data_IF_412591983775
#
_entry.id   IF_412591983775
#
_cell.length_a   1.000
_cell.length_b   1.000
_cell.length_c   1.000
_cell.angle_alpha   90.00
_cell.angle_beta   90.00
_cell.angle_gamma   90.00
#
_symmetry.space_group_name_H-M   'P 1'
#
loop_
_entity.id
_entity.type
_entity.pdbx_description
1 polymer ?
#
# COMPACT_ATOMS: atom_id res chain seq x y z
N UNK A 1 10.78 -60.04 -2.32
CA UNK A 1 9.34 -59.20 -2.67
C UNK A 1 9.41 -57.72 -2.68
N UNK A 2 10.14 -56.93 -3.40
CA UNK A 2 10.23 -55.09 -3.64
C UNK A 2 9.08 -55.02 -4.08
N UNK A 3 8.16 -53.79 -3.76
CA UNK A 3 6.80 -53.63 -4.03
C UNK A 3 7.25 -52.50 -5.25
N UNK A 4 6.61 -52.65 -6.45
CA UNK A 4 6.80 -51.86 -7.32
C UNK A 4 6.48 -50.66 -7.23
N UNK A 5 7.64 -49.64 -7.22
CA UNK A 5 7.17 -48.26 -7.14
C UNK A 5 6.25 -47.53 -8.62
N UNK A 6 5.04 -47.68 -7.73
CA UNK A 6 4.25 -47.06 -8.79
C UNK A 6 4.50 -45.87 -9.18
N UNK A 7 4.63 -45.26 -10.79
CA UNK A 7 4.50 -43.57 -10.74
C UNK A 7 3.55 -42.69 -9.96
N UNK A 8 4.15 -41.92 -9.19
CA UNK A 8 2.72 -41.12 -8.55
C UNK A 8 2.58 -39.76 -9.91
N UNK A 9 1.09 -40.27 -10.43
CA UNK A 9 0.88 -40.00 -11.35
C UNK A 9 -0.26 -38.76 -10.81
N UNK A 10 -0.48 -37.41 -11.47
CA UNK A 10 -1.16 -36.49 -11.54
C UNK A 10 -2.87 -36.58 -11.27
N UNK A 11 -2.59 -38.01 -12.11
CA UNK A 11 -4.57 -38.24 -12.71
C UNK A 11 -4.83 -38.60 -11.49
N UNK A 12 -4.05 -39.53 -10.91
CA UNK A 12 -4.79 -40.09 -9.43
C UNK A 12 -5.51 -39.24 -8.53
N UNK A 13 -4.73 -38.18 -8.52
CA UNK A 13 -5.14 -36.73 -7.80
C UNK A 13 -6.97 -36.49 -7.65
N UNK A 14 -7.64 -36.55 -6.37
CA UNK A 14 -8.53 -36.19 -6.36
C UNK A 14 -8.88 -34.37 -6.55
N UNK A 15 -9.69 -33.78 -6.73
CA UNK A 15 -10.24 -32.81 -7.07
C UNK A 15 -9.68 -32.24 -5.97
N UNK A 16 -10.34 -32.46 -4.78
CA UNK A 16 -10.39 -31.47 -3.77
C UNK A 16 -9.02 -31.04 -2.68
N UNK A 17 -8.39 -32.52 -2.93
CA UNK A 17 -6.49 -32.52 -3.17
C UNK A 17 -5.87 -31.55 -3.97
N UNK A 18 -5.89 -31.74 -5.03
CA UNK A 18 -5.75 -30.62 -6.23
C UNK A 18 -5.82 -29.02 -5.69
N UNK A 19 -6.86 -29.34 -5.51
CA UNK A 19 -7.09 -27.92 -5.07
C UNK A 19 -6.71 -27.12 -3.71
N UNK A 20 -6.64 -28.01 -3.00
CA UNK A 20 -5.82 -27.92 -1.38
C UNK A 20 -4.76 -27.36 -1.67
N UNK A 21 -3.82 -28.46 -3.01
CA UNK A 21 -2.16 -28.08 -3.00
C UNK A 21 -2.11 -26.98 -3.64
N UNK A 22 -3.12 -26.64 -4.23
CA UNK A 22 -3.14 -25.04 -5.16
C UNK A 22 -3.51 -23.78 -4.07
N UNK A 23 -4.10 -23.94 -3.18
CA UNK A 23 -3.82 -23.06 -2.16
C UNK A 23 -3.00 -22.95 -1.30
N UNK A 24 -2.12 -23.27 -1.44
CA UNK A 24 -0.84 -23.66 -0.71
C UNK A 24 0.39 -22.92 -2.04
N UNK A 25 0.02 -22.64 -2.79
CA UNK A 25 1.24 -21.98 -4.03
C UNK A 25 1.21 -20.80 -3.72
N UNK A 26 1.91 -19.73 -3.84
CA UNK A 26 2.69 -18.22 -3.85
C UNK A 26 1.20 -17.65 -5.75
N UNK A 27 1.03 -16.81 -5.12
CA UNK A 27 0.09 -16.48 -6.50
C UNK A 27 0.20 -16.26 -7.65
N UNK A 28 1.66 -16.18 -7.92
CA UNK A 28 2.29 -16.50 -9.42
C UNK A 28 2.16 -18.13 -9.75
N UNK A 29 2.28 -18.47 -8.63
CA UNK A 29 2.50 -20.16 -9.27
C UNK A 29 1.04 -20.62 -9.81
N UNK A 30 0.16 -20.10 -8.54
CA UNK A 30 -1.80 -20.22 -9.05
C UNK A 30 -1.83 -19.87 -10.53
N UNK A 31 -1.67 -18.60 -10.84
CA UNK A 31 -1.73 -18.04 -12.08
C UNK A 31 -1.04 -19.15 -13.37
N UNK A 32 0.08 -19.77 -12.59
CA UNK A 32 1.21 -20.54 -13.89
C UNK A 32 0.40 -21.98 -14.27
N UNK A 33 -0.02 -22.29 -12.78
CA UNK A 33 -1.01 -23.69 -12.75
C UNK A 33 -2.16 -23.53 -13.47
N UNK A 34 -2.72 -22.68 -13.59
CA UNK A 34 -4.15 -22.14 -14.01
C UNK A 34 -3.81 -22.15 -15.84
N UNK A 35 -3.09 -22.35 -16.20
CA UNK A 35 -2.55 -22.50 -17.69
C UNK A 35 -2.31 -23.90 -17.87
N UNK A 36 -1.71 -24.77 -17.03
CA UNK A 36 -1.50 -26.09 -17.23
C UNK A 36 -2.07 -26.97 -17.91
N UNK A 37 -3.87 -26.88 -17.39
CA UNK A 37 -4.92 -27.59 -18.03
C UNK A 37 -6.50 -27.61 -16.99
N UNK A 38 -7.10 -27.71 -18.28
CA UNK A 38 -8.61 -27.36 -18.05
C UNK A 38 -9.28 -27.68 -16.89
N UNK A 39 -9.02 -28.63 -15.66
CA UNK A 39 -9.41 -28.94 -14.49
C UNK A 39 -8.83 -27.94 -13.93
N UNK A 40 -7.34 -27.45 -13.68
CA UNK A 40 -7.06 -26.70 -12.89
C UNK A 40 -7.45 -25.59 -12.60
N UNK A 41 -7.52 -24.85 -14.01
CA UNK A 41 -7.93 -23.42 -14.90
C UNK A 41 -9.37 -23.58 -13.76
N UNK A 42 -10.33 -24.33 -14.11
CA UNK A 42 -11.82 -24.44 -13.45
C UNK A 42 -11.68 -24.20 -12.04
N UNK A 43 -10.44 -24.93 -11.34
CA UNK A 43 -10.38 -25.09 -9.82
C UNK A 43 -10.61 -23.63 -9.25
N UNK A 44 -8.93 -23.27 -9.92
CA UNK A 44 -8.59 -21.71 -9.66
C UNK A 44 -9.48 -20.70 -9.88
N UNK A 45 -10.08 -20.49 -10.89
CA UNK A 45 -11.32 -19.51 -11.23
C UNK A 45 -12.44 -19.67 -10.02
N UNK A 46 -12.36 -20.52 -9.85
CA UNK A 46 -13.68 -20.55 -8.60
C UNK A 46 -13.80 -19.33 -7.52
N UNK A 47 -15.05 -18.92 -7.15
CA UNK A 47 -15.26 -17.99 -5.87
C UNK A 47 -14.42 -18.25 -4.89
N UNK A 48 -14.89 -19.72 -4.49
CA UNK A 48 -14.39 -20.71 -3.28
C UNK A 48 -13.00 -21.33 -3.23
N UNK A 49 -12.49 -20.91 -4.59
CA UNK A 49 -10.82 -20.75 -4.59
C UNK A 49 -10.39 -19.84 -4.04
N UNK A 50 -10.88 -18.87 -4.74
CA UNK A 50 -10.46 -17.67 -4.43
C UNK A 50 -10.24 -16.87 -2.79
N UNK A 51 -11.10 -17.48 -2.44
CA UNK A 51 -11.62 -17.19 -0.71
C UNK A 51 -11.01 -17.98 0.34
N UNK A 52 -10.48 -18.78 -0.42
CA UNK A 52 -9.34 -19.70 0.28
C UNK A 52 -7.97 -19.21 0.20
N UNK A 53 -7.51 -18.55 -1.09
CA UNK A 53 -6.16 -18.06 -1.09
C UNK A 53 -6.07 -16.58 -0.10
N UNK A 54 -5.05 -16.45 0.64
CA UNK A 54 -4.21 -16.46 2.03
C UNK A 54 -2.73 -15.87 1.07
N UNK A 55 -3.31 -15.13 0.37
CA UNK A 55 -1.92 -14.67 -0.32
C UNK A 55 -1.35 -13.18 1.04
N UNK A 56 -0.02 -13.63 1.15
CA UNK A 56 0.60 -11.97 2.06
C UNK A 56 0.38 -11.12 1.45
N UNK A 57 0.37 -10.06 2.30
CA UNK A 57 0.39 -8.26 1.14
C UNK A 57 1.82 -8.41 0.69
N UNK A 58 1.61 -7.95 -0.90
CA UNK A 58 2.73 -7.28 -1.51
C UNK A 58 3.34 -6.07 -1.19
N UNK A 59 4.42 -6.01 -1.46
CA UNK A 59 5.01 -4.17 -1.41
C UNK A 59 5.14 -3.79 -2.99
N UNK A 60 4.25 -2.74 -3.29
CA UNK A 60 4.32 -2.21 -4.78
C UNK A 60 5.35 -0.91 -4.64
N UNK A 61 6.77 -1.15 -5.37
CA UNK A 61 6.96 0.24 -6.26
C UNK A 61 6.86 0.99 -7.42
N UNK A 62 6.57 1.90 -7.43
CA UNK A 62 6.62 2.70 -8.49
C UNK A 62 7.33 4.20 -8.97
N UNK A 63 8.08 3.43 -9.49
CA UNK A 63 9.73 4.68 -9.87
C UNK A 63 8.96 5.40 -10.33
N UNK A 64 9.13 6.82 -10.99
CA UNK A 64 8.67 7.72 -11.50
C UNK A 64 9.87 8.99 -12.31
N UNK A 65 10.13 8.73 -13.37
CA UNK A 65 10.90 9.34 -14.42
C UNK A 65 10.13 11.01 -14.60
N UNK A 66 10.59 12.46 -14.10
CA UNK A 66 10.14 13.24 -14.98
C UNK A 66 10.33 13.77 -15.90
N UNK A 67 11.58 13.24 -16.80
CA UNK A 67 12.33 13.51 -17.28
C UNK A 67 11.96 13.22 -18.88
N UNK A 68 11.99 11.30 -18.79
CA UNK A 68 11.92 10.39 -19.65
C UNK A 68 10.30 9.65 -19.00
N UNK A 69 9.59 9.71 -19.42
CA UNK A 69 8.48 9.33 -18.90
C UNK A 69 8.49 7.34 -19.43
N UNK A 70 9.31 7.21 -20.40
CA UNK A 70 9.48 5.93 -20.90
C UNK A 70 10.11 4.99 -20.03
N UNK A 71 10.81 5.46 -19.22
CA UNK A 71 11.70 5.06 -18.01
C UNK A 71 10.80 5.02 -16.45
N UNK A 72 9.84 5.17 -16.31
CA UNK A 72 9.04 4.80 -15.22
C UNK A 72 8.86 3.22 -15.30
N UNK A 73 9.28 2.97 -13.87
CA UNK A 73 8.91 1.05 -14.03
C UNK A 73 8.48 0.74 -12.45
N UNK A 74 7.81 -0.14 -12.62
CA UNK A 74 6.77 -0.70 -11.11
C UNK A 74 7.08 -2.08 -10.75
N UNK A 75 7.13 -1.98 -9.73
CA UNK A 75 7.51 -3.70 -9.43
C UNK A 75 6.56 -4.36 -8.04
N UNK A 76 6.23 -5.33 -7.71
CA UNK A 76 5.39 -6.05 -6.77
C UNK A 76 6.53 -7.10 -6.08
N UNK A 77 6.59 -6.75 -4.96
CA UNK A 77 7.21 -7.63 -4.02
C UNK A 77 6.40 -8.93 -3.56
N UNK A 78 6.50 -10.13 -3.91
CA UNK A 78 5.41 -11.21 -3.02
C UNK A 78 6.78 -12.07 -2.19
N UNK A 79 6.25 -11.67 -1.34
CA UNK A 79 6.80 -11.96 0.00
C UNK A 79 6.78 -13.33 0.60
N UNK A 80 5.90 -14.27 -0.41
CA UNK A 80 5.29 -15.94 -0.50
C UNK A 80 6.68 -16.59 -1.02
N UNK A 81 6.91 -15.99 -2.49
CA UNK A 81 8.18 -16.37 -2.91
C UNK A 81 9.18 -15.45 -2.89
N UNK A 82 9.92 -14.76 -2.09
CA UNK A 82 10.16 -13.87 -1.67
C UNK A 82 11.10 -13.36 -2.91
N UNK A 83 10.49 -13.22 -4.08
CA UNK A 83 11.04 -12.35 -5.00
C UNK A 83 10.19 -11.09 -6.04
N UNK A 84 10.90 -10.33 -6.47
CA UNK A 84 10.12 -9.40 -7.35
C UNK A 84 9.98 -9.50 -8.37
N UNK A 85 8.23 -9.27 -8.88
CA UNK A 85 8.50 -9.16 -10.18
C UNK A 85 8.07 -7.76 -10.88
N UNK A 86 8.61 -7.32 -12.01
CA UNK A 86 8.57 -6.27 -12.98
C UNK A 86 7.30 -6.50 -13.53
N UNK A 87 6.08 -5.22 -13.29
CA UNK A 87 5.15 -5.30 -13.63
C UNK A 87 5.25 -4.19 -14.89
N UNK A 88 4.17 -4.18 -15.84
CA UNK A 88 3.72 -4.25 -17.43
C UNK A 88 4.11 -2.75 -17.06
N UNK A 89 4.22 -1.97 -17.40
CA UNK A 89 4.12 -0.23 -17.66
C UNK A 89 2.43 0.17 -17.85
N UNK A 90 1.84 -0.65 -19.01
CA UNK A 90 0.23 -0.18 -19.27
C UNK A 90 -0.63 -0.98 -17.82
N UNK A 91 -0.16 -1.34 -16.99
CA UNK A 91 -0.44 -1.26 -15.89
C UNK A 91 -0.77 0.14 -14.63
N UNK A 92 -0.01 1.24 -14.91
CA UNK A 92 -0.08 2.38 -14.52
C UNK A 92 -1.07 3.34 -15.74
N UNK A 93 -1.36 4.35 -15.03
CA UNK A 93 -2.24 5.35 -16.00
C UNK A 93 -1.20 5.91 -16.96
N UNK A 94 -1.72 6.39 -18.45
CA UNK A 94 -1.19 6.56 -19.50
C UNK A 94 -0.54 8.18 -18.83
N UNK A 95 0.59 7.83 -19.40
CA UNK A 95 1.64 9.22 -19.35
C UNK A 95 1.73 10.45 -19.44
N UNK A 96 0.30 11.04 -20.08
CA UNK A 96 -0.12 11.98 -20.94
C UNK A 96 -0.38 13.15 -19.79
N UNK A 97 -0.15 12.88 -18.43
CA UNK A 97 0.14 14.06 -17.14
C UNK A 97 1.21 14.19 -16.45
N UNK A 98 2.04 14.80 -16.67
CA UNK A 98 3.06 15.55 -15.83
C UNK A 98 2.76 15.90 -14.72
N UNK A 99 1.92 15.96 -14.10
CA UNK A 99 1.12 16.76 -12.95
C UNK A 99 0.17 15.71 -12.11
N UNK A 100 0.22 14.47 -12.66
CA UNK A 100 -0.71 13.93 -11.91
C UNK A 100 0.37 12.97 -10.58
N UNK A 101 -0.70 13.01 -9.99
CA UNK A 101 0.21 12.32 -8.57
C UNK A 101 -0.70 11.05 -8.43
N UNK A 102 -0.02 10.10 -7.91
CA UNK A 102 0.07 8.71 -7.54
C UNK A 102 -0.44 8.30 -6.02
N UNK A 103 -0.86 7.30 -5.78
CA UNK A 103 -0.86 6.72 -4.40
C UNK A 103 -1.75 5.18 -4.61
N UNK A 104 -1.20 4.45 -3.65
CA UNK A 104 -1.82 2.97 -4.00
C UNK A 104 -2.02 3.14 -2.08
N UNK A 105 -3.29 1.90 -2.45
CA UNK A 105 -3.95 1.88 -0.82
C UNK A 105 -5.24 0.89 -0.86
N UNK A 106 -4.69 -0.12 -0.16
CA UNK A 106 -5.80 -1.57 0.27
C UNK A 106 -6.48 -1.99 -0.85
N UNK A 107 -5.74 -2.29 -1.79
CA UNK A 107 -6.41 -2.97 -3.12
C UNK A 107 -6.65 -2.36 -4.37
N UNK A 108 -6.65 -0.67 -4.39
CA UNK A 108 -6.31 0.34 -5.43
C UNK A 108 -5.34 1.36 -5.49
N UNK A 109 -5.55 1.96 -6.92
CA UNK A 109 -4.10 2.81 -7.11
C UNK A 109 -5.01 3.79 -7.45
N UNK A 110 -4.90 4.87 -7.35
CA UNK A 110 -5.16 6.59 -7.59
C UNK A 110 -4.28 7.47 -8.33
N UNK A 111 -5.04 8.32 -8.93
CA UNK A 111 -4.75 9.14 -9.00
C UNK A 111 -5.49 10.71 -8.96
N UNK A 112 -5.27 11.74 -8.27
CA UNK A 112 -5.78 12.70 -7.28
C UNK A 112 -5.60 14.13 -8.45
N UNK A 113 -4.99 14.44 -9.41
CA UNK A 113 -4.44 15.51 -9.75
C UNK A 113 -5.32 15.87 -11.35
N UNK A 114 -5.30 16.86 -11.84
CA UNK A 114 -7.09 16.87 -12.81
C UNK A 114 -8.01 16.57 -12.06
N UNK A 115 -8.41 14.90 -12.51
CA UNK A 115 -9.25 13.92 -11.72
C UNK A 115 -8.81 13.09 -10.56
N UNK A 116 -9.67 12.77 -9.94
CA UNK A 116 -9.70 11.97 -9.23
C UNK A 116 -10.03 10.66 -9.66
N UNK A 117 -9.07 9.47 -10.11
CA UNK A 117 -9.01 8.49 -10.80
C UNK A 117 -9.20 6.86 -10.11
N UNK A 118 -9.59 5.85 -9.84
CA UNK A 118 -9.07 5.15 -9.26
C UNK A 118 -9.09 3.29 -10.28
N UNK A 119 -8.77 2.68 -10.06
CA UNK A 119 -8.60 1.01 -10.61
C UNK A 119 -7.82 0.13 -9.73
N UNK A 120 -8.65 -0.78 -9.51
CA UNK A 120 -8.15 -2.37 -8.63
C UNK A 120 -6.53 -2.84 -9.39
N UNK A 121 -5.81 -2.71 -8.03
CA UNK A 121 -4.51 -3.14 -8.43
C UNK A 121 -4.39 -4.53 -9.30
N UNK A 122 -3.56 -4.67 -10.34
CA UNK A 122 -3.14 -5.45 -11.16
C UNK A 122 -4.38 -5.80 -11.72
N UNK A 123 -5.44 -4.75 -12.42
CA UNK A 123 -6.23 -4.57 -13.25
C UNK A 123 -6.62 -3.21 -14.32
N UNK A 124 -5.79 -3.59 -15.09
CA UNK A 124 -5.47 -2.27 -15.66
C UNK A 124 -6.72 -1.41 -17.02
N UNK A 125 -7.62 -2.12 -17.21
CA UNK A 125 -8.76 -1.77 -17.67
C UNK A 125 -9.72 -1.64 -16.95
N UNK A 126 -9.53 -1.36 -15.66
CA UNK A 126 -10.56 -1.20 -14.98
C UNK A 126 -10.71 0.33 -14.27
N UNK A 127 -10.09 1.39 -14.55
CA UNK A 127 -10.01 2.94 -14.65
C UNK A 127 -11.23 3.05 -14.29
N UNK A 128 -11.59 3.81 -13.19
CA UNK A 128 -12.95 4.47 -12.77
C UNK A 128 -12.85 6.10 -12.65
N UNK A 129 -13.32 7.18 -13.10
CA UNK A 129 -13.34 8.36 -12.87
C UNK A 129 -14.74 8.40 -12.05
N UNK A 130 -13.98 9.87 -11.03
CA UNK A 130 -14.78 10.10 -9.70
C UNK A 130 -15.23 11.61 -10.09
N UNK A 131 -16.87 11.99 -9.95
CA UNK A 131 -17.06 13.44 -10.05
C UNK A 131 -15.68 14.13 -9.46
N UNK A 132 -15.42 15.45 -10.06
CA UNK A 132 -14.04 16.26 -9.52
C UNK A 132 -14.13 16.43 -8.20
N UNK A 133 -13.40 16.59 -7.30
CA UNK A 133 -13.15 16.81 -5.60
C UNK A 133 -13.20 17.97 -5.73
N UNK A 134 -14.41 18.60 -4.59
CA UNK A 134 -14.62 19.85 -4.23
C UNK A 134 -12.98 21.10 -4.43
N UNK A 135 -12.52 20.76 -3.65
CA UNK A 135 -10.66 21.03 -3.81
C UNK A 135 -9.54 20.00 -4.12
N UNK A 136 -9.58 20.40 -5.88
CA UNK A 136 -8.13 19.77 -6.47
C UNK A 136 -7.04 19.52 -6.03
N UNK A 137 -6.13 18.38 -5.28
CA UNK A 137 -5.27 18.66 -4.63
C UNK A 137 -4.29 17.46 -4.86
N UNK A 138 -2.68 17.35 -4.97
CA UNK A 138 -1.80 16.54 -5.37
C UNK A 138 -1.25 16.10 -3.95
N UNK A 139 -0.93 14.80 -3.82
CA UNK A 139 -0.31 14.15 -2.69
C UNK A 139 -1.38 14.28 -1.50
N UNK A 140 -2.76 14.26 -1.60
CA UNK A 140 -3.45 14.12 -0.22
C UNK A 140 -3.07 12.41 -0.07
N UNK A 141 -3.70 12.21 1.44
CA UNK A 141 -3.47 10.93 2.42
C UNK A 141 -4.93 10.52 1.68
N UNK A 142 -4.96 9.10 0.77
CA UNK A 142 -6.15 8.05 0.95
C UNK A 142 -6.36 7.01 1.35
N UNK A 143 -7.32 7.16 1.95
CA UNK A 143 -8.30 5.66 2.91
C UNK A 143 -9.32 4.89 2.00
N UNK A 144 -9.06 3.86 2.09
CA UNK A 144 -9.92 2.82 1.36
C UNK A 144 -10.62 1.89 2.21
N UNK A 145 -11.76 1.86 2.62
CA UNK A 145 -12.99 1.04 3.70
C UNK A 145 -14.32 0.86 2.79
N UNK A 146 -14.67 -0.28 3.35
CA UNK A 146 -16.17 -0.79 2.71
C UNK A 146 -16.86 -0.10 4.11
N UNK A 147 -17.77 0.23 3.16
CA UNK A 147 -19.34 0.21 4.31
C UNK A 147 -20.47 -1.17 4.60
N UNK A 148 -20.31 -1.36 5.71
CA UNK A 148 -20.87 -2.26 5.99
C UNK A 148 -22.71 -2.29 5.38
N UNK A 149 -23.13 -1.71 4.70
CA UNK A 149 -24.35 -1.50 4.18
C UNK A 149 -24.05 -1.83 2.41
N UNK A 150 -23.05 -1.39 1.99
CA UNK A 150 -22.32 -1.70 0.23
C UNK A 150 -21.32 -2.29 0.33
N UNK A 151 -21.19 -3.30 -0.35
CA UNK A 151 -19.71 -4.03 -1.10
C UNK A 151 -18.71 -3.35 -2.04
N UNK A 152 -19.39 -2.08 -2.22
CA UNK A 152 -18.36 -0.73 -2.68
C UNK A 152 -17.65 -0.14 -1.75
N UNK A 153 -16.93 -0.25 -2.81
CA UNK A 153 -15.35 0.61 -1.72
C UNK A 153 -16.05 2.11 -1.59
N UNK A 154 -15.42 2.51 -0.81
CA UNK A 154 -16.05 4.24 -0.35
C UNK A 154 -14.19 4.75 0.08
N UNK A 155 -13.48 5.96 -0.67
CA UNK A 155 -12.81 6.13 -0.29
C UNK A 155 -12.56 7.87 0.83
N UNK A 156 -11.49 7.96 1.50
CA UNK A 156 -11.13 9.55 2.50
C UNK A 156 -10.33 9.52 1.44
N UNK A 157 -10.22 10.80 1.48
CA UNK A 157 -9.00 11.98 0.69
C UNK A 157 -8.51 13.17 1.95
N UNK A 158 -7.71 13.50 2.66
CA UNK A 158 -7.49 14.18 3.75
C UNK A 158 -6.04 15.11 3.16
N UNK A 159 -5.92 16.07 3.43
CA UNK A 159 -5.08 17.15 3.30
C UNK A 159 -4.55 16.95 1.49
N UNK A 160 -3.08 17.25 1.78
CA UNK A 160 -2.64 17.77 0.27
C UNK A 160 -2.79 18.84 -0.08
N UNK A 161 -1.88 19.19 -0.64
CA UNK A 161 -1.43 20.62 -1.59
C UNK A 161 -1.83 20.45 -2.94
N UNK A 162 -2.61 22.37 -2.91
CA UNK A 162 -2.64 22.23 -4.22
C UNK A 162 -1.90 23.51 -5.03
N UNK A 163 -1.49 24.04 -5.94
CA UNK A 163 -0.30 24.33 -6.99
C UNK A 163 -1.74 25.30 -7.35
N UNK A 164 -1.13 26.67 -7.28
CA UNK A 164 -2.11 27.96 -8.42
C UNK A 164 -0.50 28.47 -8.91
N UNK A 165 -0.60 28.60 -10.81
CA UNK A 165 0.37 28.93 -11.23
C UNK A 165 1.98 28.25 -10.94
N UNK A 166 2.01 27.57 -10.34
CA UNK A 166 3.13 26.27 -9.93
C UNK A 166 3.31 27.18 -8.54
N UNK A 167 2.36 27.92 -7.76
CA UNK A 167 2.98 27.95 -6.62
C UNK A 167 2.17 27.65 -5.68
N UNK A 168 2.47 27.38 -3.89
CA UNK A 168 1.40 26.71 -2.92
C UNK A 168 0.42 27.67 -2.53
N UNK A 169 -0.73 27.10 -3.06
CA UNK A 169 -1.84 27.83 -2.20
C UNK A 169 -1.78 28.38 -0.93
N UNK A 170 -1.67 29.12 -0.82
CA UNK A 170 -1.60 29.76 0.64
C UNK A 170 -2.63 29.70 1.39
N UNK A 171 -4.09 29.66 1.13
CA UNK A 171 -5.46 29.11 1.62
C UNK A 171 -5.40 28.07 2.59
N UNK A 172 -4.48 27.10 2.26
CA UNK A 172 -4.03 25.68 3.09
C UNK A 172 -4.96 25.29 4.02
N UNK A 173 -6.79 24.80 2.89
CA UNK A 173 -7.85 24.39 3.40
C UNK A 173 -7.85 23.15 4.18
N UNK A 174 -6.62 22.50 4.72
CA UNK A 174 -6.84 21.15 5.19
C UNK A 174 -8.00 20.03 5.16
N UNK A 175 -8.48 20.18 3.58
CA UNK A 175 -9.58 19.56 3.51
C UNK A 175 -9.87 17.94 3.02
N UNK A 176 -11.10 17.64 3.44
CA UNK A 176 -11.54 16.06 3.77
C UNK A 176 -12.60 15.89 2.93
N UNK A 177 -12.38 14.84 2.00
CA UNK A 177 -13.73 14.60 1.16
C UNK A 177 -13.68 13.17 0.92
N UNK A 178 -14.85 12.99 0.89
CA UNK A 178 -15.50 11.27 1.14
C UNK A 178 -16.17 10.86 0.05
N UNK A 179 -15.61 10.35 -0.72
CA UNK A 179 -16.40 9.60 -2.01
C UNK A 179 -17.89 8.61 -1.73
N UNK A 180 -18.83 9.06 -2.15
CA UNK A 180 -20.08 8.07 -2.40
C UNK A 180 -19.99 7.37 -3.50
N UNK A 181 -19.68 6.10 -3.82
CA UNK A 181 -19.77 5.22 -5.08
C UNK A 181 -21.33 5.14 -5.27
N UNK A 182 -22.23 5.76 -4.57
CA UNK A 182 -23.70 5.70 -5.06
C UNK A 182 -23.98 6.61 -6.04
N UNK A 183 -23.69 7.98 -5.90
CA UNK A 183 -23.91 8.55 -6.22
C UNK A 183 -23.08 9.61 -7.20
N UNK A 184 -21.74 9.28 -7.34
CA UNK A 184 -20.33 9.80 -7.60
C UNK A 184 -20.58 10.66 -7.57
N UNK A 185 -20.42 11.04 -6.02
CA UNK A 185 -20.19 12.30 -5.43
C UNK A 185 -19.44 12.34 -3.97
N UNK A 186 -18.65 13.46 -3.94
CA UNK A 186 -17.92 13.64 -2.89
C UNK A 186 -18.97 14.60 -1.87
N UNK A 187 -18.76 13.74 -0.84
CA UNK A 187 -19.09 14.41 0.76
C UNK A 187 -18.06 15.52 1.50
N UNK A 188 -18.20 16.97 1.63
CA UNK A 188 -17.01 17.44 2.44
C UNK A 188 -17.42 17.43 3.73
N UNK A 189 -16.17 17.13 4.31
CA UNK A 189 -16.47 17.11 6.05
C UNK A 189 -15.44 18.19 6.63
N UNK A 190 -15.88 17.75 8.30
CA UNK A 190 -14.92 18.86 8.47
C UNK A 190 -13.52 18.58 8.26
N UNK A 191 -12.89 19.81 7.98
CA UNK A 191 -10.84 19.91 8.38
C UNK A 191 -10.26 19.06 8.96
N UNK A 192 -8.98 18.53 8.47
CA UNK A 192 -8.19 18.32 9.35
C UNK A 192 -7.52 19.32 10.03
N UNK A 193 -7.14 18.89 11.56
CA UNK A 193 -7.26 20.19 12.76
C UNK A 193 -6.15 21.15 12.60
N UNK A 194 -5.78 21.83 12.91
CA UNK A 194 -4.65 23.21 12.33
C UNK A 194 -3.47 22.85 12.57
N UNK A 195 -3.38 21.64 13.67
CA UNK A 195 -1.98 21.52 13.89
C UNK A 195 -1.21 20.51 13.11
N UNK A 196 -1.93 20.52 11.62
CA UNK A 196 -1.16 19.66 10.78
C UNK A 196 -1.15 20.77 9.64
N UNK A 197 -1.44 22.11 9.44
CA UNK A 197 -0.98 23.02 7.96
C UNK A 197 0.56 23.26 8.12
N UNK A 198 1.33 23.00 8.69
CA UNK A 198 2.63 23.11 8.32
C UNK A 198 3.34 21.98 7.66
N UNK A 199 2.23 20.53 7.14
CA UNK A 199 3.12 19.78 6.57
C UNK A 199 1.64 19.15 6.35
N UNK A 200 0.52 19.60 5.59
CA UNK A 200 -0.94 19.08 5.24
C UNK A 200 -0.84 18.03 4.74
N UNK A 201 0.44 17.21 3.59
CA UNK A 201 0.80 16.48 2.58
C UNK A 201 1.25 14.99 3.01
N UNK A 202 0.78 13.87 2.05
CA UNK A 202 1.71 12.58 2.32
C UNK A 202 2.90 12.49 2.33
N UNK A 203 3.46 13.64 2.28
CA UNK A 203 5.38 13.43 2.28
C UNK A 203 5.52 13.62 3.84
N UNK A 204 4.62 14.39 4.61
CA UNK A 204 4.82 15.04 5.74
C UNK A 204 3.99 13.99 7.11
N UNK A 205 2.72 13.59 6.60
CA UNK A 205 1.65 12.59 7.28
C UNK A 205 1.80 11.65 6.65
N UNK A 206 1.52 10.17 7.51
CA UNK A 206 1.13 9.26 7.49
C UNK A 206 -0.44 9.14 7.93
N UNK A 207 -0.79 7.44 7.38
CA UNK A 207 -2.48 7.32 7.62
C UNK A 207 -2.50 5.81 8.07
N UNK A 208 -3.21 5.82 8.83
CA UNK A 208 -3.58 4.18 9.46
C UNK A 208 -5.73 4.12 8.99
N UNK A 209 -5.97 3.27 8.63
CA UNK A 209 -7.30 2.91 8.29
C UNK A 209 -7.25 1.95 9.96
N UNK A 210 -8.08 2.39 10.89
CA UNK A 210 -8.06 1.19 11.70
C UNK A 210 -9.27 1.39 12.98
N UNK A 211 -10.18 0.30 13.43
CA UNK A 211 -11.47 0.17 13.97
C UNK A 211 -12.66 1.57 13.37
N UNK A 212 -12.49 1.32 12.08
CA UNK A 212 -13.85 2.25 11.37
C UNK A 212 -13.35 3.84 11.97
N UNK A 213 -11.88 4.11 11.98
CA UNK A 213 -11.38 5.54 12.13
C UNK A 213 -10.35 5.54 11.26
N UNK A 214 -9.77 7.00 10.64
CA UNK A 214 -8.81 7.33 9.64
C UNK A 214 -7.72 7.65 10.56
N UNK A 215 -6.68 7.42 11.33
CA UNK A 215 -6.09 8.09 11.61
C UNK A 215 -4.93 8.73 10.97
N UNK A 216 -4.42 10.15 11.11
CA UNK A 216 -3.97 11.30 10.59
C UNK A 216 -2.43 11.24 11.36
N UNK A 217 -1.54 11.12 10.91
CA UNK A 217 -0.13 11.40 12.33
C UNK A 217 1.33 12.13 11.01
N UNK A 218 1.71 13.18 11.93
CA UNK A 218 2.34 14.05 11.57
C UNK A 218 3.80 13.15 11.71
N UNK A 219 4.95 13.10 10.38
CA UNK A 219 5.48 11.77 10.43
C UNK A 219 6.91 12.70 11.65
N UNK A 220 7.28 13.87 11.54
CA UNK A 220 8.35 14.61 12.56
C UNK A 220 7.13 15.33 13.70
N UNK A 221 6.17 15.79 13.69
CA UNK A 221 5.60 16.47 14.49
C UNK A 221 5.08 15.35 15.98
N UNK A 222 4.82 14.57 15.36
CA UNK A 222 4.28 13.24 15.99
C UNK A 222 3.17 13.22 16.73
N UNK A 223 2.28 14.47 16.23
CA UNK A 223 1.15 15.02 16.12
C UNK A 223 0.09 13.31 15.37
N UNK A 224 -0.88 13.70 16.54
CA UNK A 224 -1.64 12.06 15.61
C UNK A 224 -3.56 12.88 15.83
N UNK A 225 -4.09 12.55 14.88
CA UNK A 225 -5.71 12.75 15.31
C UNK A 225 -6.23 11.55 14.30
N UNK A 226 -7.60 11.39 14.89
CA UNK A 226 -8.86 10.43 14.17
C UNK A 226 -10.02 11.00 14.07
N UNK A 227 -9.99 10.71 12.47
CA UNK A 227 -11.46 10.91 11.81
C UNK A 227 -12.56 9.49 11.89
N UNK A 228 -13.11 10.11 12.90
CA UNK A 228 -14.43 9.11 13.13
C UNK A 228 -14.95 9.00 12.00
N UNK A 229 -15.13 7.61 10.71
CA UNK A 229 -15.85 7.34 9.74
C UNK A 229 -17.20 7.50 9.88
N UNK A 230 -18.09 7.28 10.84
CA UNK A 230 -19.23 7.53 10.81
C UNK A 230 -20.12 8.70 11.50
N UNK A 231 -19.37 9.06 13.00
CA UNK A 231 -19.57 10.08 13.16
C UNK A 231 -19.46 11.75 12.13
N UNK A 232 -18.65 11.25 11.56
CA UNK A 232 -17.99 12.45 10.81
C UNK A 232 -16.93 13.53 11.60
N UNK A 233 -16.39 13.68 12.45
CA UNK A 233 -15.66 14.52 13.26
C UNK A 233 -14.09 13.94 14.02
N UNK A 234 -13.17 14.52 14.42
CA UNK A 234 -12.17 14.51 14.44
C UNK A 234 -11.99 14.31 16.26
N UNK A 235 -11.11 13.58 16.41
CA UNK A 235 -10.34 13.58 18.21
C UNK A 235 -9.64 14.36 18.57
N UNK A 236 -9.35 14.69 19.48
CA UNK A 236 -8.45 15.81 19.69
C UNK A 236 -7.09 15.58 19.50
N UNK A 237 -6.04 16.71 18.99
CA UNK A 237 -4.59 16.06 18.57
C UNK A 237 -3.97 15.87 19.33
N UNK A 238 -3.15 14.77 20.00
CA UNK A 238 -2.64 13.94 21.16
C UNK A 238 -0.91 14.40 19.95
N UNK A 239 -0.08 13.98 20.76
CA UNK A 239 1.40 13.64 20.75
C UNK A 239 1.69 11.84 20.90
N UNK A 240 2.34 11.43 20.01
CA UNK A 240 2.72 10.32 20.31
C UNK A 240 3.88 9.71 19.24
N UNK A 241 4.95 10.55 20.44
CA UNK A 241 6.30 10.83 20.46
C UNK A 241 7.28 9.97 21.32
N UNK A 242 8.02 8.84 20.44
CA UNK A 242 8.68 7.99 21.68
C UNK A 242 9.96 8.54 21.98
N UNK A 243 10.74 8.27 22.75
CA UNK A 243 11.69 9.26 23.17
C UNK A 243 13.00 8.82 21.93
N UNK A 244 13.58 9.98 22.02
CA UNK A 244 14.77 9.84 20.80
C UNK A 244 14.20 9.65 19.33
N UNK A 245 12.85 9.33 19.02
CA UNK A 245 12.50 9.35 18.03
C UNK A 245 12.97 10.83 16.81
N UNK A 246 13.53 10.66 15.35
CA UNK A 246 13.67 11.91 14.72
C UNK A 246 12.30 11.64 13.58
N UNK A 247 12.05 10.72 13.49
CA UNK A 247 10.70 10.31 12.29
C UNK A 247 10.20 8.89 12.65
N UNK A 248 8.57 8.98 12.31
CA UNK A 248 8.38 7.97 12.37
C UNK A 248 6.81 7.80 11.61
N UNK A 249 6.34 6.51 11.14
CA UNK A 249 5.08 6.63 10.24
C UNK A 249 4.63 5.50 11.59
N UNK A 250 3.01 6.13 10.97
CA UNK A 250 2.03 5.02 12.00
C UNK A 250 0.64 4.28 10.60
N UNK A 251 1.03 2.98 11.13
CA UNK A 251 0.40 2.11 10.22
C UNK A 251 -0.47 1.14 10.53
N UNK A 252 -1.18 0.44 10.16
CA UNK A 252 -2.55 -0.23 10.45
C UNK A 252 -2.03 -1.75 10.37
N UNK A 253 -1.50 -2.86 11.25
CA UNK A 253 -0.91 -4.11 10.66
C UNK A 253 -1.53 -5.00 12.03
N UNK A 254 -2.35 -5.96 11.87
CA UNK A 254 -2.38 -7.16 12.37
C UNK A 254 -3.58 -6.94 13.18
N UNK A 255 -4.88 -5.83 13.07
CA UNK A 255 -5.89 -5.19 13.96
C UNK A 255 -5.43 -4.12 14.86
N UNK A 256 -3.83 -3.85 14.63
CA UNK A 256 -3.14 -2.56 15.59
C UNK A 256 -3.13 -1.86 14.89
N UNK A 257 -2.31 -0.47 15.67
CA UNK A 257 -1.74 0.36 15.18
C UNK A 257 -0.67 0.43 15.62
N UNK A 258 0.48 0.59 14.82
CA UNK A 258 1.85 0.61 14.96
C UNK A 258 2.45 1.45 14.72
N UNK A 259 3.19 1.89 15.33
CA UNK A 259 4.29 3.14 15.03
C UNK A 259 5.63 2.43 14.65
N UNK A 260 6.46 2.92 13.59
CA UNK A 260 7.54 2.47 13.02
C UNK A 260 8.70 3.86 12.45
N UNK A 261 9.75 3.95 12.96
CA UNK A 261 10.33 5.20 12.95
C UNK A 261 11.87 5.21 13.28
N UNK A 262 12.63 5.68 12.67
CA UNK A 262 13.92 6.01 13.75
C UNK A 262 14.08 6.59 14.71
N UNK A 263 14.64 5.74 15.61
CA UNK A 263 15.60 6.70 16.51
C UNK A 263 16.55 7.42 17.23
N UNK A 264 17.31 8.06 17.71
CA UNK A 264 18.91 8.15 17.82
C UNK A 264 18.87 8.59 19.18
N UNK A 265 19.36 7.33 20.23
CA UNK A 265 19.35 7.49 21.44
C UNK A 265 21.13 7.49 22.00
N UNK A 266 21.51 7.96 22.25
CA UNK A 266 22.57 7.91 23.29
C UNK A 266 22.52 6.68 24.10
N UNK A 267 23.12 5.85 24.40
CA UNK A 267 24.75 4.96 23.91
C UNK A 267 24.16 4.54 22.38
N UNK A 268 23.01 3.77 22.00
CA UNK A 268 22.93 2.70 21.23
C UNK A 268 23.32 3.68 19.87
N UNK A 269 22.94 4.44 19.82
CA UNK A 269 23.00 5.58 18.19
C UNK A 269 21.63 5.06 17.61
N UNK A 270 21.93 5.19 16.05
CA UNK A 270 20.54 5.16 15.30
C UNK A 270 20.17 3.54 15.32
N UNK A 271 19.03 3.61 15.30
CA UNK A 271 17.80 2.06 15.57
C UNK A 271 16.50 2.30 14.79
N UNK A 272 15.97 1.52 14.30
CA UNK A 272 14.63 1.40 13.41
C UNK A 272 14.02 0.60 14.12
N UNK A 273 13.19 1.34 14.78
CA UNK A 273 12.04 0.57 16.10
C UNK A 273 10.43 0.38 15.53
N UNK A 274 9.68 -0.58 16.45
CA UNK A 274 8.49 -0.63 15.97
C UNK A 274 7.62 -0.35 17.52
N UNK A 275 6.59 0.11 17.26
CA UNK A 275 5.92 0.27 18.86
C UNK A 275 4.69 0.23 18.65
N UNK A 276 3.85 -0.73 19.29
CA UNK A 276 2.03 -0.99 19.36
C UNK A 276 1.55 0.22 20.45
N UNK A 277 0.63 1.09 19.16
CA UNK A 277 -0.31 2.10 20.10
C UNK A 277 -1.40 1.33 20.34
N UNK A 278 -1.96 1.78 21.93
CA UNK A 278 -3.21 1.35 22.45
C UNK A 278 -3.66 2.28 21.72
N UNK A 279 -4.94 2.03 21.75
CA UNK A 279 -6.42 3.03 21.12
C UNK A 279 -6.75 3.74 21.49
N UNK A 280 -7.45 3.46 22.57
CA UNK A 280 -7.78 3.97 24.30
C UNK A 280 -7.03 5.01 24.30
N UNK A 281 -5.94 4.39 25.17
CA UNK A 281 -4.84 5.47 25.70
C UNK A 281 -4.11 6.39 25.12
N UNK A 282 -3.66 6.19 23.76
CA UNK A 282 -2.73 7.04 22.99
C UNK A 282 -1.44 6.95 23.76
N UNK A 283 -1.27 5.23 24.18
CA UNK A 283 0.36 5.14 24.85
C UNK A 283 0.89 4.47 23.53
N UNK A 284 2.46 4.05 24.15
CA UNK A 284 2.54 3.28 22.85
C UNK A 284 3.94 2.14 24.00
N UNK A 285 4.29 1.10 23.53
CA UNK A 285 5.27 0.53 23.69
C UNK A 285 6.02 -0.95 22.55
N UNK A 286 7.22 -1.03 23.12
CA UNK A 286 8.26 -1.13 22.64
C UNK A 286 7.83 -2.57 21.95
N UNK A 287 8.05 -2.89 20.41
CA UNK A 287 7.63 -4.27 19.77
C UNK A 287 8.67 -5.02 19.51
N UNK A 288 9.80 -4.49 18.47
CA UNK A 288 10.89 -4.58 17.80
C UNK A 288 11.62 -3.78 17.31
N UNK A 289 13.12 -4.11 17.50
CA UNK A 289 14.10 -3.13 16.66
C UNK A 289 14.66 -4.02 15.61
N UNK A 290 15.01 -3.58 14.79
CA UNK A 290 15.39 -3.38 13.37
C UNK A 290 17.15 -4.08 13.90
N UNK A 291 17.55 -5.31 13.09
CA UNK A 291 18.83 -5.62 13.59
C UNK A 291 20.03 -4.31 12.86
N UNK A 292 21.11 -4.04 13.16
CA UNK A 292 21.74 -2.84 12.72
C UNK A 292 22.68 -3.07 11.63
N UNK A 293 22.64 -4.34 11.35
CA UNK A 293 23.43 -5.15 10.25
C UNK A 293 22.23 -4.91 9.14
N UNK A 294 21.03 -4.99 9.44
CA UNK A 294 20.10 -4.47 8.21
C UNK A 294 19.81 -3.62 8.19
N UNK A 295 19.89 -2.39 9.58
CA UNK A 295 19.83 -0.60 9.19
C UNK A 295 20.72 -0.46 8.15
N UNK A 296 22.32 -1.03 8.36
CA UNK A 296 23.65 -0.54 7.41
C UNK A 296 23.33 -0.86 6.10
N UNK A 297 22.52 -1.98 6.12
CA UNK A 297 22.38 -2.52 4.88
C UNK A 297 21.38 -1.18 3.94
N UNK A 298 20.41 -0.34 4.69
CA UNK A 298 19.33 0.08 3.97
C UNK A 298 20.40 1.89 3.71
N UNK A 299 21.60 1.84 4.48
CA UNK A 299 22.48 3.18 4.37
C UNK A 299 24.22 2.65 4.27
N UNK A 300 24.65 2.98 3.09
CA UNK A 300 26.13 2.60 3.17
C UNK A 300 27.25 4.17 2.86
N UNK A 301 26.76 5.46 3.77
CA UNK A 301 27.50 6.12 3.58
C UNK A 301 27.23 7.40 5.01
N UNK A 302 28.28 7.68 5.32
CA UNK A 302 28.51 8.64 6.44
C UNK A 302 28.16 10.26 6.48
N UNK A 303 27.22 10.11 5.54
CA UNK A 303 26.44 11.76 5.32
C UNK A 303 25.52 12.13 5.84
N UNK A 304 25.10 13.61 6.34
CA UNK A 304 24.52 13.62 7.67
C UNK A 304 23.00 13.57 7.32
N UNK A 305 22.52 13.81 6.40
CA UNK A 305 21.42 13.66 5.79
C UNK A 305 20.70 12.17 5.52
N UNK A 306 21.58 11.17 5.75
CA UNK A 306 21.27 9.61 5.17
C UNK A 306 20.09 9.19 5.53
N UNK A 307 19.62 9.40 6.71
CA UNK A 307 18.19 8.93 6.80
C UNK A 307 16.80 9.70 6.62
N UNK A 308 16.87 10.57 6.25
CA UNK A 308 15.87 11.37 5.14
C UNK A 308 14.69 10.67 3.66
N UNK A 309 15.65 9.95 3.83
CA UNK A 309 15.66 8.92 2.23
C UNK A 309 14.77 8.13 2.60
N UNK A 310 14.62 7.62 4.58
CA UNK A 310 14.27 6.30 4.94
C UNK A 310 12.42 6.13 5.10
N UNK A 311 11.72 5.43 4.28
CA UNK A 311 10.20 5.35 4.43
C UNK A 311 10.22 3.68 5.01
N UNK A 312 8.78 3.85 5.27
CA UNK A 312 8.16 2.30 5.24
C UNK A 312 6.44 2.51 5.21
N UNK A 313 6.05 1.38 4.97
CA UNK A 313 4.46 0.83 4.21
C UNK A 313 4.41 -0.58 5.37
N UNK A 314 3.30 -0.92 5.48
CA UNK A 314 2.51 -2.36 6.54
C UNK A 314 1.43 -2.30 6.04
N UNK A 315 1.23 -3.50 6.00
CA UNK A 315 -0.09 -3.77 5.89
C UNK A 315 -0.46 -5.63 6.66
N UNK A 316 -1.15 -5.85 7.39
CA UNK A 316 -1.76 -7.13 8.34
C UNK A 316 -0.49 -7.63 9.04
N UNK A 317 0.56 -8.52 8.47
CA UNK A 317 1.64 -8.93 9.09
C UNK A 317 3.01 -8.60 8.81
N UNK A 318 2.89 -7.61 8.00
CA UNK A 318 4.27 -7.65 7.30
C UNK A 318 4.90 -5.68 7.10
N UNK A 319 5.53 -5.45 7.50
CA UNK A 319 6.09 -4.41 7.69
C UNK A 319 7.24 -3.91 6.95
N UNK A 320 7.13 -2.98 5.41
CA UNK A 320 8.37 -2.75 4.71
C UNK A 320 9.00 -1.83 5.16
N UNK A 321 10.61 -2.07 5.05
CA UNK A 321 11.42 -0.36 5.60
C UNK A 321 12.26 -0.31 4.03
N UNK A 322 12.29 0.86 3.55
CA UNK A 322 13.20 0.78 2.62
C UNK A 322 13.32 2.24 2.28
N UNK A 323 14.78 2.14 1.56
CA UNK A 323 15.30 3.80 1.30
C UNK A 323 14.57 3.90 -0.56
N UNK A 324 14.17 5.26 -0.69
CA UNK A 324 13.84 5.68 -1.78
C UNK A 324 15.11 6.50 -2.65
N UNK A 325 16.38 6.53 -2.13
CA UNK A 325 17.49 7.19 -2.95
C UNK A 325 18.06 6.39 -4.16
N UNK A 326 17.89 7.20 -5.40
CA UNK A 326 18.40 6.39 -6.43
C UNK A 326 19.84 5.66 -6.29
N UNK A 327 20.83 6.30 -5.70
CA UNK A 327 22.29 6.10 -5.76
C UNK A 327 22.63 4.97 -5.11
N UNK A 328 21.17 4.52 -3.60
CA UNK A 328 21.58 3.11 -3.27
C UNK A 328 20.25 1.32 -3.88
N UNK A 329 19.62 2.32 -5.34
CA UNK A 329 19.69 0.88 -5.75
C UNK A 329 18.30 0.49 -5.14
N UNK A 330 16.87 1.33 -3.97
CA UNK A 330 16.16 1.75 -3.55
C UNK A 330 15.98 -0.08 -2.23
N UNK A 331 17.24 -0.16 -1.46
CA UNK A 331 17.51 -1.34 -0.92
C UNK A 331 16.05 -1.76 -0.03
N UNK A 332 15.95 -2.84 0.44
CA UNK A 332 14.83 -2.76 1.43
C UNK A 332 14.85 -4.20 2.17
N UNK A 333 13.96 -3.76 3.60
CA UNK A 333 13.80 -4.74 4.46
C UNK A 333 12.30 -5.04 5.05
N UNK A 334 11.91 -6.40 5.41
CA UNK A 334 10.88 -5.99 5.79
C UNK A 334 10.91 -7.24 7.28
N UNK A 335 10.00 -6.89 7.73
CA UNK A 335 9.80 -7.39 9.62
C UNK A 335 8.16 -7.94 9.09
N UNK A 336 8.41 -9.68 9.76
CA UNK A 336 6.76 -10.05 9.96
C UNK A 336 6.60 -10.18 11.31
N UNK A 337 5.73 -9.88 11.61
CA UNK A 337 5.53 -9.62 13.03
C UNK A 337 4.36 -10.96 12.99
N UNK A 338 5.02 -12.47 14.21
CA UNK A 338 4.27 -13.18 14.78
C UNK A 338 3.36 -13.18 15.40
N UNK A 339 2.03 -14.22 14.98
CA UNK A 339 0.80 -13.85 15.76
C UNK A 339 0.96 -13.89 16.81
N UNK A 340 1.88 -14.52 17.95
CA UNK A 340 1.93 -14.42 19.56
C UNK A 340 2.68 -13.19 20.13
N UNK A 341 2.88 -11.91 19.19
CA UNK A 341 2.93 -10.82 19.66
C UNK A 341 4.35 -10.88 20.07
N UNK A 342 5.63 -11.59 20.42
CA UNK A 342 6.39 -11.51 20.99
C UNK A 342 7.86 -11.44 20.04
N UNK A 343 7.57 -12.08 18.65
CA UNK A 343 8.82 -12.84 17.68
C UNK A 343 8.14 -12.11 16.57
N UNK A 344 9.39 -11.03 16.84
CA UNK A 344 9.45 -10.07 14.99
C UNK A 344 10.02 -10.71 14.31
N UNK A 345 10.46 -11.45 13.16
CA UNK A 345 11.43 -11.61 12.27
C UNK A 345 12.13 -10.54 11.07
N UNK A 346 13.26 -9.71 11.06
CA UNK A 346 13.45 -9.49 10.38
C UNK A 346 14.33 -9.71 9.13
N UNK A 347 14.50 -9.63 7.67
CA UNK A 347 15.14 -10.00 6.93
C UNK A 347 15.32 -9.36 5.86
N UNK A 348 16.51 -9.17 5.16
CA UNK A 348 16.34 -8.38 3.69
C UNK A 348 15.84 -8.70 2.08
N UNK A 349 15.02 -7.52 1.90
CA UNK A 349 14.43 -8.38 0.12
C UNK A 349 15.41 -7.91 -0.75
N UNK A 350 15.03 -8.93 -2.06
CA UNK A 350 16.13 -9.06 -2.44
C UNK A 350 16.47 -7.69 -3.35
N UNK A 351 17.19 -7.11 -4.41
CA UNK A 351 17.73 -6.64 -5.00
C UNK A 351 16.43 -6.25 -6.14
N UNK A 352 15.88 -5.40 -6.13
CA UNK A 352 15.21 -4.83 -7.84
C UNK A 352 15.83 -5.93 -9.16
N UNK A 353 15.03 -6.19 -9.85
CA UNK A 353 15.32 -6.85 -11.22
C UNK A 353 15.73 -5.51 -11.95
N UNK A 354 17.52 -5.62 -12.64
CA UNK A 354 17.93 -5.02 -13.27
C UNK A 354 17.29 -5.46 -15.27
N UNK A 355 17.23 -4.36 -15.80
CA UNK A 355 17.76 -2.84 -15.24
C UNK A 355 17.15 -2.28 -14.56
N UNK A 356 17.65 -1.64 -13.63
CA UNK A 356 16.62 -0.58 -12.92
C UNK A 356 17.38 1.05 -13.14
N UNK A 357 15.53 1.83 -13.21
CA UNK A 357 15.82 3.47 -14.11
C UNK A 357 16.46 3.90 -12.73
N UNK A 358 16.83 5.60 -13.32
CA UNK A 358 16.78 6.35 -12.41
C UNK A 358 15.14 7.14 -12.13
N UNK A 359 14.78 7.23 -10.46
CA UNK A 359 13.49 7.98 -10.45
C UNK A 359 13.80 9.12 -9.79
N UNK A 360 12.67 10.38 -10.33
CA UNK A 360 12.65 11.32 -9.22
C UNK A 360 11.70 11.29 -8.03
N UNK A 361 10.81 10.31 -8.22
CA UNK A 361 9.78 10.21 -7.25
C UNK A 361 9.64 8.67 -6.94
N UNK A 362 9.58 7.86 -5.85
CA UNK A 362 9.32 6.87 -5.34
C UNK A 362 7.67 6.36 -5.08
N UNK A 363 6.98 6.11 -5.45
CA UNK A 363 5.69 5.52 -4.75
C UNK A 363 5.78 4.05 -4.46
N UNK A 364 5.18 4.05 -3.24
CA UNK A 364 5.02 3.01 -2.03
C UNK A 364 4.03 3.09 -1.69
N UNK A 365 3.51 1.02 -1.67
CA UNK A 365 2.44 0.80 -0.74
C UNK A 365 2.03 -0.58 -0.76
N UNK A 366 1.97 -1.11 0.67
CA UNK A 366 1.69 -2.35 0.86
C UNK A 366 -0.33 -2.94 0.35
N UNK A 367 -0.06 -3.74 -0.50
CA UNK A 367 -1.45 -4.17 -0.83
C UNK A 367 -1.75 -5.27 -0.88
N UNK A 368 -2.90 -6.43 -0.51
CA UNK A 368 -3.63 -7.25 -0.24
C UNK A 368 -3.69 -7.22 -2.31
N UNK A 369 -3.12 -8.45 -2.65
CA UNK A 369 -3.78 -8.98 -4.21
C UNK A 369 -5.01 -10.36 -4.46
N UNK A 370 -5.89 -9.50 -5.11
CA UNK A 370 -7.11 -10.49 -5.47
C UNK A 370 -6.66 -11.16 -6.35
N UNK A 371 -6.88 -12.30 -6.24
CA UNK A 371 -6.60 -13.63 -7.65
C UNK A 371 -7.68 -13.71 -8.49
N UNK A 372 -8.80 -13.29 -8.26
CA UNK A 372 -9.92 -12.79 -9.31
C UNK A 372 -9.49 -11.59 -10.43
N UNK A 373 -8.66 -10.59 -9.85
CA UNK A 373 -8.05 -9.31 -10.82
C UNK A 373 -7.02 -9.85 -11.88
N UNK A 374 -6.14 -10.71 -10.94
CA UNK A 374 -5.18 -11.50 -11.94
C UNK A 374 -5.70 -12.70 -12.87
N UNK A 375 -6.57 -13.22 -12.15
CA UNK A 375 -6.47 -15.04 -13.55
C UNK A 375 -7.76 -14.43 -14.04
N UNK A 376 -8.86 -13.32 -14.02
CA UNK A 376 -10.19 -13.50 -14.73
C UNK A 376 -9.57 -12.03 -15.19
N UNK A 377 -9.29 -12.23 -16.82
CA UNK A 377 -10.01 -11.21 -17.45
C UNK A 377 -10.65 -10.45 -17.67
N UNK A 378 -11.12 -9.05 -17.38
CA UNK A 378 -12.55 -8.61 -17.08
C UNK A 378 -13.52 -9.49 -18.33
N UNK A 379 -14.87 -9.87 -17.98
CA UNK A 379 -15.66 -10.29 -18.95
C UNK A 379 -16.00 -8.85 -19.39
N UNK A 380 -15.65 -8.45 -20.69
CA UNK A 380 -16.40 -7.92 -21.10
C UNK A 380 -18.09 -7.84 -21.11
N UNK A 381 -18.50 -6.75 -20.14
CA UNK A 381 -19.95 -6.82 -20.55
C UNK A 381 -20.33 -5.97 -21.70
N UNK A 382 -20.03 -6.52 -22.89
CA UNK A 382 -20.85 -6.48 -23.97
C UNK A 382 -21.89 -5.40 -23.69
N UNK A 383 -21.44 -4.10 -23.82
CA UNK A 383 -23.00 -3.15 -23.93
C UNK A 383 -23.33 -4.06 -24.97
N UNK A 384 -24.89 -4.26 -24.14
CA UNK A 384 -25.91 -4.66 -25.15
C UNK A 384 -26.03 -3.55 -25.96
N UNK A 385 -26.15 -4.15 -27.63
CA UNK A 385 -26.71 -2.84 -28.62
C UNK A 385 -27.87 -2.38 -28.47
N UNK A 386 -28.64 -1.95 -27.94
CA UNK A 386 -29.84 -1.40 -27.75
C UNK A 386 -29.89 0.61 -27.25
N UNK A 387 -28.60 1.17 -27.79
CA UNK A 387 -28.69 2.81 -27.59
C UNK A 387 -28.03 3.70 -28.56
N UNK A 388 -28.10 2.60 -30.41
CA UNK A 388 -28.01 3.29 -31.11
C UNK A 388 -29.53 3.26 -31.61
N UNK A 389 -30.34 4.65 -31.20
CA UNK A 389 -31.48 4.88 -32.04
C UNK A 389 -32.13 5.86 -31.16
N UNK A 390 -31.51 7.23 -31.36
CA UNK A 390 -32.10 8.60 -31.84
C UNK A 390 -31.59 9.75 -31.20
#
# INVERSE_FOLDING_TARGET
>A
MEEPDLPLSFDYLGSDLTELILTHLPLPSIVRAASVCKLWRSIVTTPSFSARVRAKPWFFLFGQNNIFLKNNQAFAFDPESDSWIRLPAHLFPPLDSSSSSYIGSNGFFFTTSANFTFTPILKPRAWRDTSPLRFPRCNPLVGVYTDASSRSPRFIVVGGVKFIGGLVDIEDRLAVEIYNPRFNAWELCPPLPANFRSGNSSQWLSSALFKGKFYVFGIYSCFVSAFDLNKRFWSSVQTLRPPGVLFSYLLSCQDRLILAGLCNAPPRGPSFELWKVDEETMEFSEVAIMPQELLHCLFDSDEDDKFASLKCVGLRDLIYVFNEAHYRKYPACVCEIGSDFGKCSWRRVPSLPEPVNRFHKVISFCSTVSLENVVCPAVVEELRPEQALY
#
